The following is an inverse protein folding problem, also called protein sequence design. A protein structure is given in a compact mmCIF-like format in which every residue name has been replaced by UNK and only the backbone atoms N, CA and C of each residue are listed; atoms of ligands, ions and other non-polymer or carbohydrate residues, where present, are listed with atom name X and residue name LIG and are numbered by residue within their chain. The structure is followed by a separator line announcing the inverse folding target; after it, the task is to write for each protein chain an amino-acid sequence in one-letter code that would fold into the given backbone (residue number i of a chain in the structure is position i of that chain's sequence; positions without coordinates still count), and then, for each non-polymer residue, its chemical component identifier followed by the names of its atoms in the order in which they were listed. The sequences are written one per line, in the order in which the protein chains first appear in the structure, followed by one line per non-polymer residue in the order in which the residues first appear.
data_IF_678359739106
#
_entry.id   IF_678359739106
#
_cell.length_a   1.000
_cell.length_b   1.000
_cell.length_c   1.000
_cell.angle_alpha   90.00
_cell.angle_beta   90.00
_cell.angle_gamma   90.00
#
_symmetry.space_group_name_H-M   'P 1'
#
loop_
_entity.id
_entity.type
_entity.pdbx_description
1 polymer ?
#
# COMPACT_ATOMS: atom_id res chain seq x y z
N UNK A 1 -18.60 -28.42 -5.97
CA UNK A 1 -17.15 -28.30 -6.58
C UNK A 1 -16.33 -27.62 -5.36
N UNK A 2 -15.55 -28.89 -5.23
CA UNK A 2 -14.20 -28.39 -3.89
C UNK A 2 -13.59 -27.23 -4.55
N UNK A 3 -12.43 -27.09 -3.42
CA UNK A 3 -11.86 -25.99 -3.39
C UNK A 3 -11.08 -26.21 -4.82
N UNK A 4 -10.09 -27.35 -4.59
CA UNK A 4 -9.26 -27.45 -5.29
C UNK A 4 -9.68 -27.74 -7.13
N UNK A 5 -10.77 -28.59 -7.81
CA UNK A 5 -11.30 -27.97 -8.37
C UNK A 5 -11.85 -26.83 -9.41
N UNK A 6 -12.24 -26.11 -8.57
CA UNK A 6 -12.60 -24.53 -8.63
C UNK A 6 -11.46 -23.85 -9.25
N UNK A 7 -10.06 -23.95 -8.64
CA UNK A 7 -9.12 -23.66 -8.69
C UNK A 7 -8.22 -23.74 -10.60
N UNK A 8 -8.19 -24.77 -10.49
CA UNK A 8 -7.49 -25.75 -11.66
C UNK A 8 -8.78 -25.22 -13.02
N UNK A 9 -10.14 -25.11 -12.60
CA UNK A 9 -11.34 -24.72 -13.59
C UNK A 9 -11.02 -23.30 -13.81
N UNK A 10 -10.38 -22.09 -13.19
CA UNK A 10 -10.33 -20.77 -11.97
C UNK A 10 -9.36 -20.47 -13.36
N UNK A 11 -8.39 -20.84 -13.00
CA UNK A 11 -6.88 -20.29 -13.96
C UNK A 11 -6.56 -21.08 -15.40
N UNK A 12 -7.52 -22.12 -16.02
CA UNK A 12 -7.69 -22.41 -17.13
C UNK A 12 -8.76 -21.40 -17.89
N UNK A 13 -8.75 -20.91 -18.88
CA UNK A 13 -9.33 -20.30 -19.15
C UNK A 13 -9.79 -21.41 -20.46
N UNK A 14 -9.13 -22.40 -20.45
CA UNK A 14 -9.67 -23.28 -21.86
C UNK A 14 -10.53 -24.16 -21.31
N UNK A 15 -11.08 -24.49 -20.26
CA UNK A 15 -11.47 -24.90 -19.40
C UNK A 15 -13.19 -25.02 -19.87
N UNK A 16 -13.89 -26.13 -19.80
CA UNK A 16 -15.40 -25.99 -20.63
C UNK A 16 -16.03 -25.28 -19.22
N UNK A 17 -15.58 -25.75 -18.74
CA UNK A 17 -15.95 -25.00 -17.03
C UNK A 17 -15.65 -23.68 -16.62
N UNK A 18 -14.81 -23.25 -17.42
CA UNK A 18 -14.17 -21.32 -16.80
C UNK A 18 -15.51 -20.58 -16.33
N UNK A 19 -16.01 -20.39 -17.20
CA UNK A 19 -17.35 -19.32 -16.56
C UNK A 19 -18.24 -19.88 -15.06
N UNK A 20 -18.15 -21.22 -15.14
CA UNK A 20 -19.21 -21.81 -13.70
C UNK A 20 -18.29 -21.50 -12.52
N UNK A 21 -16.65 -21.82 -12.96
CA UNK A 21 -15.59 -21.79 -12.31
C UNK A 21 -15.77 -20.20 -11.50
N UNK A 22 -15.74 -19.07 -12.62
CA UNK A 22 -15.85 -17.65 -12.33
C UNK A 22 -16.93 -17.17 -11.32
N UNK A 23 -18.25 -17.69 -11.97
CA UNK A 23 -19.93 -17.54 -10.90
C UNK A 23 -19.31 -18.02 -9.60
N UNK A 24 -18.98 -19.26 -9.52
CA UNK A 24 -18.69 -19.59 -8.09
C UNK A 24 -17.34 -19.39 -7.12
N UNK A 25 -16.48 -18.25 -7.96
CA UNK A 25 -15.48 -18.33 -7.07
C UNK A 25 -16.19 -16.61 -6.83
N UNK A 26 -16.81 -15.83 -7.50
CA UNK A 26 -17.60 -15.03 -6.97
C UNK A 26 -18.21 -14.89 -5.96
N UNK A 27 -19.27 -15.64 -6.10
CA UNK A 27 -20.05 -16.22 -4.79
C UNK A 27 -19.75 -16.48 -3.74
N UNK A 28 -18.53 -17.46 -3.87
CA UNK A 28 -17.63 -17.51 -2.24
C UNK A 28 -17.04 -16.80 -1.78
N UNK A 29 -16.30 -15.83 -2.59
CA UNK A 29 -15.43 -14.51 -2.04
C UNK A 29 -15.15 -13.43 -2.31
N UNK A 30 -16.83 -13.08 -3.56
CA UNK A 30 -17.05 -11.25 -3.73
C UNK A 30 -16.94 -11.22 -2.11
N UNK A 31 -17.75 -11.48 -1.19
CA UNK A 31 -18.08 -10.92 0.26
C UNK A 31 -16.73 -10.74 0.75
N UNK A 32 -16.19 -11.68 0.62
CA UNK A 32 -14.01 -11.72 1.43
C UNK A 32 -13.91 -10.45 1.10
N UNK A 33 -14.02 -10.42 -0.54
CA UNK A 33 -13.20 -9.25 -1.27
C UNK A 33 -13.76 -8.00 -0.30
N UNK A 34 -14.95 -7.77 -0.39
CA UNK A 34 -15.44 -6.34 -0.08
C UNK A 34 -15.53 -5.96 1.24
N UNK A 35 -15.76 -7.08 2.10
CA UNK A 35 -15.65 -7.03 3.60
C UNK A 35 -14.53 -6.72 3.74
N UNK A 36 -13.17 -7.18 3.28
CA UNK A 36 -11.64 -6.46 3.54
C UNK A 36 -11.57 -5.09 3.25
N UNK A 37 -11.97 -5.15 2.06
CA UNK A 37 -12.29 -3.59 1.55
C UNK A 37 -12.81 -2.63 2.40
N UNK A 38 -13.71 -3.32 2.56
CA UNK A 38 -14.57 -1.92 3.35
C UNK A 38 -14.32 -1.55 4.95
N UNK A 39 -13.50 -2.82 5.79
CA UNK A 39 -13.16 -2.67 6.69
C UNK A 39 -12.00 -1.79 6.97
N UNK A 40 -10.62 -1.72 5.73
CA UNK A 40 -9.97 -0.89 5.56
C UNK A 40 -9.82 0.31 5.19
N UNK A 41 -10.95 0.80 4.41
CA UNK A 41 -11.80 2.23 3.70
C UNK A 41 -12.39 2.83 5.42
N UNK A 42 -13.15 1.18 6.48
CA UNK A 42 -13.37 2.79 7.30
C UNK A 42 -12.45 2.76 8.24
N UNK A 43 -11.53 1.89 8.58
CA UNK A 43 -10.13 2.25 9.47
C UNK A 43 -9.27 3.20 9.14
N UNK A 44 -9.26 3.54 7.90
CA UNK A 44 -8.81 5.19 7.67
C UNK A 44 -9.26 6.38 7.60
N UNK A 45 -10.27 5.93 8.33
CA UNK A 45 -11.42 7.70 9.14
C UNK A 45 -11.54 8.06 7.73
N UNK A 46 -12.00 7.45 6.76
CA UNK A 46 -12.43 8.33 5.81
C UNK A 46 -13.91 9.24 5.39
N UNK A 47 -13.24 9.89 6.31
CA UNK A 47 -13.85 11.48 6.14
C UNK A 47 -13.71 12.29 5.29
N UNK A 48 -12.46 11.45 4.15
CA UNK A 48 -12.80 12.18 3.03
C UNK A 48 -13.54 11.71 1.99
N UNK A 49 -13.82 10.34 2.04
CA UNK A 49 -14.54 9.60 0.69
C UNK A 49 -16.10 9.58 1.08
N UNK A 50 -16.45 9.95 2.08
CA UNK A 50 -17.91 11.07 2.52
C UNK A 50 -19.25 9.86 1.70
N UNK A 51 -19.98 10.83 0.78
CA UNK A 51 -20.61 10.01 -0.55
C UNK A 51 -20.62 8.73 -0.92
N UNK A 52 -18.96 8.83 -1.47
CA UNK A 52 -18.50 7.75 -2.52
C UNK A 52 -17.95 6.59 -2.13
N UNK A 53 -17.88 6.70 -0.82
CA UNK A 53 -17.12 5.32 -0.15
C UNK A 53 -17.71 4.05 -1.11
N UNK A 54 -19.15 4.15 -1.67
CA UNK A 54 -19.44 3.26 -2.76
C UNK A 54 -18.57 2.77 -3.75
N UNK A 55 -18.50 3.92 -4.52
CA UNK A 55 -18.05 3.85 -5.76
C UNK A 55 -16.15 3.47 -5.76
N UNK A 56 -16.08 3.76 -4.80
CA UNK A 56 -14.34 3.53 -4.19
C UNK A 56 -14.05 2.43 -3.91
N UNK A 57 -15.11 1.71 -2.78
CA UNK A 57 -15.31 0.67 -3.02
C UNK A 57 -15.37 -0.90 -4.44
N UNK A 58 -15.89 -0.35 -5.22
CA UNK A 58 -16.22 -0.65 -6.28
C UNK A 58 -14.92 -0.86 -7.05
N UNK A 59 -14.54 0.50 -7.12
CA UNK A 59 -12.88 0.68 -7.50
C UNK A 59 -11.79 -0.22 -7.70
N UNK A 60 -12.13 0.12 -6.17
CA UNK A 60 -10.95 -1.34 -5.43
C UNK A 60 -11.33 -2.71 -5.60
N UNK A 61 -12.45 -3.12 -5.39
CA UNK A 61 -12.76 -4.53 -6.16
C UNK A 61 -12.31 -4.83 -7.68
N UNK A 62 -12.65 -3.86 -8.19
CA UNK A 62 -12.49 -4.25 -10.01
C UNK A 62 -10.48 -4.43 -9.48
N UNK A 63 -9.80 -3.52 -8.70
CA UNK A 63 -8.90 -3.86 -8.72
C UNK A 63 -8.10 -4.75 -8.51
N UNK A 64 -8.54 -5.43 -7.28
CA UNK A 64 -8.65 -6.84 -6.59
C UNK A 64 -8.06 -7.57 -7.81
N UNK A 65 -9.76 -7.42 -8.73
CA UNK A 65 -9.83 -9.13 -9.42
C UNK A 65 -8.67 -8.46 -10.63
N UNK A 66 -8.21 -7.19 -11.29
CA UNK A 66 -7.07 -7.16 -12.08
C UNK A 66 -6.12 -7.58 -11.31
N UNK A 67 -6.03 -7.55 -10.12
CA UNK A 67 -4.20 -8.04 -9.74
C UNK A 67 -4.58 -9.79 -9.92
N UNK A 68 -5.66 -10.20 -9.41
CA UNK A 68 -6.02 -11.88 -9.21
C UNK A 68 -5.79 -12.39 -10.51
N UNK A 69 -6.24 -11.42 -12.04
CA UNK A 69 -6.17 -12.28 -13.21
C UNK A 69 -4.99 -11.93 -14.25
N UNK A 70 -4.51 -10.82 -13.84
CA UNK A 70 -3.25 -10.64 -14.69
C UNK A 70 -2.34 -10.76 -15.03
N UNK A 71 -1.62 -11.67 -16.05
CA UNK A 71 -0.69 -11.59 -16.43
C UNK A 71 -0.85 -13.06 -16.54
N UNK A 72 -2.24 -13.66 -17.16
CA UNK A 72 -2.57 -15.19 -17.33
C UNK A 72 -2.88 -15.56 -15.79
N UNK A 73 -3.26 -14.77 -14.87
CA UNK A 73 -3.52 -15.79 -13.52
C UNK A 73 -2.42 -15.97 -12.40
N UNK A 74 -1.77 -15.37 -12.60
CA UNK A 74 -0.29 -15.13 -12.26
C UNK A 74 -0.14 -15.51 -10.44
N UNK A 75 -0.94 -14.18 -9.91
CA UNK A 75 -1.68 -14.46 -8.68
C UNK A 75 -1.59 -15.50 -8.47
N UNK A 76 -2.77 -16.03 -8.53
CA UNK A 76 -3.23 -17.63 -8.39
C UNK A 76 -2.74 -17.93 -8.55
N UNK A 77 -2.07 -18.49 -9.79
CA UNK A 77 -1.21 -19.78 -9.90
C UNK A 77 0.22 -19.94 -8.96
N UNK A 78 0.63 -18.85 -8.76
CA UNK A 78 1.66 -18.64 -7.78
C UNK A 78 1.48 -19.13 -6.21
N UNK A 79 -0.09 -18.55 -5.77
CA UNK A 79 -0.76 -19.26 -4.51
C UNK A 79 -0.06 -20.78 -4.51
N UNK A 80 0.57 -21.17 -2.76
CA UNK A 80 1.17 -22.38 -2.63
C UNK A 80 0.41 -23.27 -2.04
N UNK A 81 -0.60 -22.71 -1.00
CA UNK A 81 -1.44 -23.62 -0.31
C UNK A 81 -2.47 -24.16 -0.83
N UNK A 82 -2.43 -24.45 -2.07
CA UNK A 82 -4.18 -25.25 -2.87
C UNK A 82 -4.52 -25.80 -1.83
N UNK A 83 -4.52 -26.61 -1.54
CA UNK A 83 -5.13 -27.64 -0.21
C UNK A 83 -5.87 -27.20 1.15
N UNK A 84 -5.72 -25.40 1.23
CA UNK A 84 -6.58 -25.04 2.43
C UNK A 84 -7.27 -23.88 1.40
N UNK A 85 -8.68 -24.19 1.66
CA UNK A 85 -9.35 -22.80 1.03
C UNK A 85 -9.53 -21.51 2.58
N UNK A 86 -9.19 -22.08 3.34
CA UNK A 86 -9.21 -21.04 4.93
C UNK A 86 -7.64 -20.35 4.77
N UNK A 87 -6.68 -20.96 4.52
CA UNK A 87 -5.20 -20.17 4.10
C UNK A 87 -5.72 -19.14 2.74
N UNK A 88 -6.62 -19.42 1.54
CA UNK A 88 -7.08 -18.73 0.63
C UNK A 88 -7.46 -17.68 0.95
N UNK A 89 -8.83 -18.21 2.21
CA UNK A 89 -9.27 -16.83 2.30
C UNK A 89 -8.86 -15.26 3.09
N UNK A 90 -7.78 -15.90 3.66
CA UNK A 90 -6.29 -15.27 4.47
C UNK A 90 -5.89 -14.32 3.35
N UNK A 91 -5.38 -15.05 2.68
CA UNK A 91 -4.28 -14.68 1.42
C UNK A 91 -4.90 -13.11 0.45
N UNK A 92 -6.55 -13.69 0.81
CA UNK A 92 -7.57 -12.98 -0.28
C UNK A 92 -7.78 -11.73 0.46
N UNK A 93 -7.68 -12.00 1.69
CA UNK A 93 -7.81 -10.74 2.71
C UNK A 93 -6.89 -9.83 2.65
N UNK A 94 -5.75 -10.35 2.63
CA UNK A 94 -4.32 -9.83 2.63
C UNK A 94 -4.61 -9.00 1.51
N UNK A 95 -4.25 -9.67 0.11
CA UNK A 95 -4.45 -8.90 -1.46
C UNK A 95 -5.39 -7.67 -1.40
N UNK A 96 -6.64 -7.99 -0.78
CA UNK A 96 -8.08 -7.23 -0.90
C UNK A 96 -7.76 -5.88 -0.01
N UNK A 97 -6.93 -5.83 1.10
CA UNK A 97 -6.68 -5.01 2.11
C UNK A 97 -5.16 -3.97 1.85
N UNK A 98 -4.19 -4.20 0.62
CA UNK A 98 -3.41 -4.23 0.08
C UNK A 98 -3.94 -3.22 -1.01
N UNK A 99 -4.25 -3.90 -1.75
CA UNK A 99 -5.02 -3.17 -2.87
C UNK A 99 -6.33 -1.68 -2.64
N UNK A 100 -7.01 -1.72 -1.33
CA UNK A 100 -7.44 -0.97 -0.60
C UNK A 100 -6.71 0.30 -0.10
N UNK A 101 -5.40 -0.33 0.69
CA UNK A 101 -4.12 0.37 0.87
C UNK A 101 -3.79 1.52 0.07
N UNK A 102 -3.27 0.86 -1.26
CA UNK A 102 -2.94 1.42 -1.91
C UNK A 102 -4.02 2.61 -2.94
N UNK A 103 -4.91 2.09 -3.29
CA UNK A 103 -6.00 2.67 -3.88
C UNK A 103 -6.07 4.52 -3.21
N UNK A 104 -6.40 4.01 -1.81
CA UNK A 104 -6.86 5.23 -0.73
C UNK A 104 -5.64 6.44 -0.49
N UNK A 105 -4.42 5.95 -0.71
CA UNK A 105 -3.43 6.57 -0.69
C UNK A 105 -3.12 7.11 -1.55
N UNK A 106 -3.21 6.61 -3.01
CA UNK A 106 -3.35 7.53 -4.48
C UNK A 106 -4.17 8.17 -4.24
N UNK A 107 -5.60 8.30 -3.87
CA UNK A 107 -6.43 9.09 -3.77
C UNK A 107 -5.98 9.98 -2.76
N UNK A 108 -5.06 9.83 -1.64
CA UNK A 108 -4.90 10.72 -1.02
C UNK A 108 -4.18 11.64 -1.12
N UNK A 109 -2.88 11.13 -2.21
CA UNK A 109 -2.04 12.02 -2.93
C UNK A 109 -2.61 12.60 -3.89
N UNK A 110 -3.58 12.55 -4.39
CA UNK A 110 -4.49 12.97 -5.33
C UNK A 110 -4.90 14.62 -4.79
N UNK A 111 -5.74 14.32 -3.81
CA UNK A 111 -6.25 15.62 -2.99
C UNK A 111 -5.70 16.65 -2.75
N UNK A 112 -3.98 16.28 -2.10
CA UNK A 112 -3.04 17.11 -2.16
C UNK A 112 -2.82 17.90 -3.04
N UNK A 113 -2.33 16.99 -4.56
CA UNK A 113 -2.29 17.26 -5.78
C UNK A 113 -2.88 18.50 -5.87
N UNK A 114 -4.26 17.92 -5.73
CA UNK A 114 -5.53 19.43 -6.57
C UNK A 114 -5.86 20.73 -5.89
N UNK A 115 -5.40 20.41 -4.84
CA UNK A 115 -5.60 21.42 -3.93
C UNK A 115 -4.13 23.01 -3.68
N UNK A 116 -3.33 22.10 -4.57
CA UNK A 116 -2.16 22.97 -4.59
C UNK A 116 -1.87 24.75 -4.96
N UNK A 117 -2.63 25.21 -4.26
CA UNK A 117 -2.32 26.95 -4.34
C UNK A 117 -2.67 27.15 -2.80
N UNK A 118 -3.03 26.45 -2.06
CA UNK A 118 -3.41 26.64 -0.35
C UNK A 118 -3.00 25.84 0.72
N UNK A 119 -1.91 25.25 0.46
CA UNK A 119 -1.83 23.94 1.39
C UNK A 119 -0.12 24.35 2.13
N UNK A 120 0.41 25.02 2.50
CA UNK A 120 1.27 26.08 3.64
C UNK A 120 0.72 25.43 4.84
N UNK A 121 -0.79 25.73 5.28
CA UNK A 121 -1.05 25.46 6.36
C UNK A 121 -1.70 23.87 6.44
N UNK A 122 -1.66 23.01 5.55
CA UNK A 122 -2.31 21.54 5.42
C UNK A 122 -1.46 20.54 5.38
N UNK A 123 0.08 21.20 5.50
CA UNK A 123 1.11 19.26 5.50
C UNK A 123 0.65 19.12 7.05
N UNK A 124 -0.07 19.50 7.96
CA UNK A 124 0.01 19.14 9.80
C UNK A 124 -1.14 18.35 9.33
N UNK A 125 -2.40 18.30 8.54
CA UNK A 125 -3.82 17.44 8.11
C UNK A 125 -2.99 16.13 7.92
N UNK A 126 -2.47 16.35 6.80
CA UNK A 126 -2.01 15.07 6.07
C UNK A 126 -0.87 14.46 7.10
N UNK A 127 0.20 14.73 7.95
CA UNK A 127 0.67 14.01 8.66
C UNK A 127 -0.31 13.51 10.13
N UNK A 128 -1.05 14.22 9.84
CA UNK A 128 -2.45 13.90 11.20
C UNK A 128 -2.95 12.55 10.75
N UNK A 129 -3.40 12.72 9.65
CA UNK A 129 -3.95 11.14 9.10
C UNK A 129 -2.81 10.15 9.24
N UNK A 130 -1.84 9.86 8.69
CA UNK A 130 -0.82 9.13 8.94
C UNK A 130 -0.54 8.85 10.43
N UNK A 131 -0.52 10.19 11.24
CA UNK A 131 -0.23 9.80 12.43
C UNK A 131 -1.79 8.98 13.70
N UNK A 132 -2.69 9.66 13.08
CA UNK A 132 -4.29 8.75 13.18
C UNK A 132 -4.42 7.22 12.92
N UNK A 133 -3.37 6.83 12.24
CA UNK A 133 -3.52 5.70 11.41
C UNK A 133 -2.74 3.97 12.61
N UNK A 134 -4.15 3.22 12.58
CA UNK A 134 -2.82 2.23 13.30
C UNK A 134 -1.42 1.95 13.32
N UNK A 135 -0.98 0.80 14.01
CA UNK A 135 0.49 0.39 13.49
C UNK A 135 0.79 -0.28 12.65
N UNK A 136 -0.45 -1.14 12.02
CA UNK A 136 -0.44 -2.42 10.82
C UNK A 136 -0.37 -1.23 9.41
N UNK A 137 -1.10 -0.02 9.35
CA UNK A 137 -1.30 0.68 8.74
C UNK A 137 0.16 2.12 8.32
N UNK A 138 0.83 1.95 9.34
CA UNK A 138 1.76 2.81 9.42
C UNK A 138 3.33 1.93 8.98
N UNK A 139 3.35 0.43 9.03
CA UNK A 139 3.92 -0.13 8.91
C UNK A 139 3.80 -0.65 7.49
N UNK A 140 2.40 -0.67 7.01
CA UNK A 140 2.36 -1.03 5.34
C UNK A 140 3.32 0.09 4.26
N UNK A 141 2.69 1.74 5.05
CA UNK A 141 3.23 2.85 4.70
C UNK A 141 4.58 2.89 4.83
N UNK A 142 5.28 2.06 5.54
CA UNK A 142 7.23 2.38 5.51
C UNK A 142 7.37 1.09 4.66
N UNK A 143 6.98 -0.18 4.49
CA UNK A 143 7.23 -0.64 3.46
C UNK A 143 7.12 -0.68 2.14
N UNK A 144 5.82 0.24 1.95
CA UNK A 144 6.01 0.44 0.63
C UNK A 144 7.02 1.79 -0.17
N UNK A 145 7.12 2.49 1.29
CA UNK A 145 7.93 4.08 1.29
C UNK A 145 9.46 3.57 1.22
N UNK A 146 9.88 2.70 2.03
CA UNK A 146 11.14 1.67 1.49
C UNK A 146 11.67 1.29 0.39
N UNK A 147 10.39 0.30 0.14
CA UNK A 147 10.61 -0.42 -1.51
C UNK A 147 10.76 0.81 -2.59
N UNK A 148 9.63 1.81 -2.94
CA UNK A 148 9.79 3.02 -3.42
C UNK A 148 11.77 3.77 -3.22
N UNK A 149 11.95 4.10 -2.19
CA UNK A 149 13.12 4.10 -1.04
C UNK A 149 14.76 3.41 -2.39
N UNK A 150 14.22 2.43 -1.94
CA UNK A 150 14.87 1.15 -2.42
C UNK A 150 15.50 0.62 -3.71
N UNK A 151 14.27 0.79 -4.63
CA UNK A 151 14.33 0.36 -5.77
C UNK A 151 15.17 2.31 -6.22
N UNK A 152 14.96 3.29 -6.41
CA UNK A 152 15.39 4.46 -6.29
C UNK A 152 16.77 4.47 -6.28
N UNK A 153 17.47 4.02 -5.36
CA UNK A 153 18.59 4.83 -4.01
C UNK A 153 19.67 3.20 -4.49
N UNK A 154 19.06 2.09 -4.17
CA UNK A 154 20.27 0.36 -4.47
C UNK A 154 20.76 0.70 -5.43
N UNK A 155 20.34 1.91 -6.73
CA UNK A 155 21.46 1.84 -8.16
C UNK A 155 22.83 2.89 -7.91
N UNK A 156 22.22 3.40 -6.54
CA UNK A 156 23.40 4.19 -6.46
C UNK A 156 23.90 5.20 -5.12
N UNK A 157 24.10 4.14 -3.76
CA UNK A 157 24.55 4.64 -2.99
C UNK A 157 24.77 3.32 -1.27
N UNK A 158 25.77 3.61 -0.87
CA UNK A 158 26.06 2.62 0.22
C UNK A 158 25.55 2.45 1.74
N UNK A 159 24.63 3.84 1.93
CA UNK A 159 24.33 4.65 3.16
C UNK A 159 22.62 4.32 3.16
N UNK A 160 22.14 3.62 2.23
CA UNK A 160 20.62 3.61 2.40
C UNK A 160 19.81 3.25 3.35
N UNK A 161 20.21 2.22 3.95
CA UNK A 161 19.59 1.82 5.15
C UNK A 161 19.88 2.84 6.15
N UNK A 162 20.19 3.56 6.37
CA UNK A 162 20.87 4.44 7.55
C UNK A 162 19.87 5.34 7.57
N UNK A 163 19.74 6.04 6.02
CA UNK A 163 18.97 7.26 5.70
C UNK A 163 17.44 7.07 6.23
N UNK A 164 17.14 5.84 5.32
CA UNK A 164 15.52 5.66 5.95
C UNK A 164 15.59 5.61 7.56
N UNK A 165 16.37 4.82 7.84
CA UNK A 165 16.02 5.00 9.51
C UNK A 165 16.29 6.15 10.18
N UNK A 166 17.06 7.08 9.63
CA UNK A 166 16.41 8.57 10.62
C UNK A 166 15.54 8.83 9.65
N UNK A 167 15.12 8.77 8.34
CA UNK A 167 13.90 9.60 8.11
C UNK A 167 12.91 8.80 9.07
N UNK A 168 12.61 7.60 8.93
CA UNK A 168 11.81 6.94 9.81
C UNK A 168 11.42 7.05 11.31
N UNK A 169 12.47 7.31 11.71
CA UNK A 169 12.70 8.11 13.25
C UNK A 169 12.14 9.24 13.19
N UNK A 170 12.13 10.43 12.38
CA UNK A 170 11.67 11.60 12.10
C UNK A 170 10.42 11.73 11.57
N UNK A 171 10.29 11.01 10.80
CA UNK A 171 8.36 11.03 10.19
C UNK A 171 7.18 9.93 10.88
N UNK A 172 7.33 9.18 11.81
CA UNK A 172 6.76 8.22 12.10
C UNK A 172 6.94 8.22 13.55
N UNK A 173 7.73 8.19 14.59
CA UNK A 173 8.69 8.31 15.64
C UNK A 173 8.28 9.63 16.72
N UNK A 174 8.35 10.73 15.51
CA UNK A 174 8.47 11.89 15.95
C UNK A 174 9.44 12.59 16.92
N UNK A 175 11.24 12.05 16.89
CA UNK A 175 12.00 12.08 17.22
C UNK A 175 12.47 13.55 16.58
N UNK A 176 13.26 14.38 17.23
CA UNK A 176 13.63 15.47 16.89
C UNK A 176 14.74 15.02 16.34
N UNK A 177 15.99 15.41 15.68
CA UNK A 177 16.68 15.78 15.09
C UNK A 177 18.12 15.26 16.12
N UNK A 178 17.96 15.87 17.21
CA UNK A 178 18.95 15.87 18.20
C UNK A 178 18.63 14.24 19.35
N UNK A 179 17.06 13.94 19.44
CA UNK A 179 17.26 12.40 19.86
C UNK A 179 17.52 11.08 19.12
N UNK A 180 17.29 11.91 17.32
CA UNK A 180 17.86 10.89 16.28
C UNK A 180 19.21 10.32 16.42
N UNK A 181 20.39 11.66 16.46
CA UNK A 181 22.04 11.77 16.84
C UNK A 181 22.30 10.98 17.77
N UNK A 182 21.04 11.12 19.38
CA UNK A 182 21.70 10.59 20.92
C UNK A 182 21.85 8.87 20.50
N UNK A 183 20.98 8.14 19.31
CA UNK A 183 21.23 6.87 19.06
C UNK A 183 22.59 6.62 19.05
N UNK A 184 22.83 4.93 19.39
CA UNK A 184 24.40 4.74 19.29
C UNK A 184 24.83 4.34 18.06
N UNK A 185 23.89 4.00 17.06
CA UNK A 185 23.96 3.70 15.54
C UNK A 185 24.37 4.91 14.73
N UNK A 186 23.90 6.42 15.20
CA UNK A 186 24.19 7.54 14.38
C UNK A 186 25.10 8.34 15.53
N UNK A 187 26.35 7.75 16.07
CA UNK A 187 27.07 8.26 17.09
C UNK A 187 28.27 9.22 15.73
N UNK A 188 28.03 10.69 16.23
CA UNK A 188 29.08 11.42 15.84
C UNK A 188 28.81 12.25 14.36
N UNK A 189 27.21 11.77 14.39
CA UNK A 189 26.23 12.88 13.65
C UNK A 189 26.00 13.89 14.09
N UNK A 190 25.85 15.15 13.14
CA UNK A 190 25.13 16.25 13.72
C UNK A 190 23.70 16.48 13.30
N UNK A 191 22.85 17.39 14.33
CA UNK A 191 21.23 16.93 13.84
C UNK A 191 21.01 17.74 12.56
N UNK A 192 21.81 18.78 12.10
CA UNK A 192 21.81 19.18 10.59
C UNK A 192 21.70 18.14 9.64
N UNK A 193 22.72 16.84 9.80
CA UNK A 193 22.57 16.19 8.89
C UNK A 193 21.11 14.69 8.50
N UNK A 194 20.49 15.09 9.58
CA UNK A 194 19.25 14.72 10.00
C UNK A 194 18.34 15.29 9.31
N UNK A 195 18.06 16.64 9.05
CA UNK A 195 17.23 17.47 8.41
C UNK A 195 17.95 16.84 6.70
N UNK A 196 19.01 17.12 6.37
CA UNK A 196 19.22 16.80 4.99
C UNK A 196 18.90 15.66 4.57
N UNK A 197 19.31 14.63 5.46
CA UNK A 197 18.75 13.47 5.06
C UNK A 197 17.10 13.06 4.71
N UNK A 198 16.10 13.81 5.54
CA UNK A 198 14.90 13.79 5.71
C UNK A 198 14.56 14.43 4.13
N UNK A 199 14.98 15.45 3.69
CA UNK A 199 14.85 16.58 2.85
C UNK A 199 14.88 15.69 1.92
N UNK A 200 16.37 15.30 1.54
CA UNK A 200 16.66 14.09 0.54
C UNK A 200 15.77 13.01 0.68
N UNK A 201 15.42 12.67 1.45
CA UNK A 201 14.47 11.00 1.15
C UNK A 201 13.38 12.10 0.71
N UNK A 202 12.39 13.14 1.34
CA UNK A 202 11.52 13.69 0.79
C UNK A 202 11.38 14.05 -0.65
N UNK A 203 12.62 15.13 -1.18
CA UNK A 203 13.05 14.93 -2.87
C UNK A 203 12.79 13.45 -3.44
N UNK A 204 13.12 12.76 -3.21
CA UNK A 204 13.32 11.40 -4.02
C UNK A 204 12.10 11.04 -3.98
N UNK A 205 10.79 10.72 -2.67
CA UNK A 205 9.57 10.48 -2.87
C UNK A 205 9.13 11.13 -3.84
N UNK A 206 9.20 12.77 -3.80
CA UNK A 206 8.52 13.83 -4.71
C UNK A 206 9.41 13.32 -6.25
N UNK A 207 10.47 13.22 -6.32
CA UNK A 207 10.71 13.24 -7.92
C UNK A 207 9.67 11.87 -8.76
N UNK A 208 10.00 10.69 -8.21
CA UNK A 208 9.32 9.30 -8.35
C UNK A 208 7.62 10.21 -8.44
N UNK A 209 7.06 10.48 -7.96
CA UNK A 209 5.80 10.99 -8.30
C UNK A 209 5.85 12.26 -9.57
N UNK A 210 6.62 13.06 -9.91
CA UNK A 210 6.68 13.48 -11.02
C UNK A 210 6.93 12.83 -12.14
N UNK A 211 7.87 11.95 -12.04
CA UNK A 211 8.35 10.99 -13.12
C UNK A 211 7.42 9.80 -13.66
N UNK A 212 6.48 9.52 -12.99
CA UNK A 212 5.17 8.67 -12.73
C UNK A 212 3.97 9.05 -13.72
N UNK A 213 4.20 10.77 -13.65
CA UNK A 213 3.72 11.27 -14.50
C UNK A 213 3.22 12.18 -15.91
N UNK A 214 4.95 11.25 -16.46
CA UNK A 214 5.61 11.94 -17.27
C UNK A 214 5.28 10.36 -18.77
N UNK A 215 4.74 9.66 -18.52
CA UNK A 215 4.12 8.54 -18.90
C UNK A 215 3.14 7.75 -19.16
#
# INVERSE_FOLDING_TARGET
MSFEELFEHLINPASPRYEWAWKEFMRRYGKVIREAIKWRCYRWNSRMLRKQIGDVINDIEMRVLEILFKDGFKALRDFRQKDSEEKFIAWLRQISSRAAGRELKDKLLDDIRVSGEDLAQDDEASLDIIKGADDDTRWENFEDWATVYYDEIKKKRGNLERDLHMFMLRAWAEFDPEKIVSFPCFKGMKPHNVEVVVNRVRDIIGKRKNSSLAK
#
